data_IF_684890838049
#
_entry.id   IF_684890838049
#
_cell.length_a   1.000
_cell.length_b   1.000
_cell.length_c   1.000
_cell.angle_alpha   90.00
_cell.angle_beta   90.00
_cell.angle_gamma   90.00
#
_symmetry.space_group_name_H-M   'P 1'
#
loop_
_entity.id
_entity.type
_entity.pdbx_description
1 polymer ?
#
# COMPACT_ATOMS: atom_id res chain seq x y z
N UNK A 1 37.32 -12.00 14.45
CA UNK A 1 36.31 -11.23 15.01
C UNK A 1 36.04 -10.01 14.69
N UNK A 2 37.24 -9.41 14.00
CA UNK A 2 37.16 -8.32 12.67
C UNK A 2 35.70 -8.21 11.48
N UNK A 3 35.82 -9.28 11.28
CA UNK A 3 35.38 -9.73 9.95
C UNK A 3 33.66 -10.05 10.05
N UNK A 4 33.39 -10.76 11.16
CA UNK A 4 32.00 -11.12 11.68
C UNK A 4 31.02 -9.71 12.08
N UNK A 5 31.41 -8.84 11.87
CA UNK A 5 31.06 -7.17 12.56
C UNK A 5 30.90 -6.52 11.20
N UNK A 6 31.61 -6.58 9.99
CA UNK A 6 31.51 -6.00 8.93
C UNK A 6 30.69 -6.82 8.42
N UNK A 7 30.38 -8.10 8.07
CA UNK A 7 29.44 -9.08 7.26
C UNK A 7 28.17 -8.73 7.86
N UNK A 8 27.89 -8.75 9.14
CA UNK A 8 26.98 -8.60 9.43
C UNK A 8 26.26 -7.31 9.28
N UNK A 9 26.94 -5.66 9.30
CA UNK A 9 26.77 -4.63 8.67
C UNK A 9 25.98 -4.51 7.43
N UNK A 10 27.09 -5.12 6.39
CA UNK A 10 26.97 -5.55 5.08
C UNK A 10 25.45 -6.39 4.78
N UNK A 11 24.85 -7.36 5.98
CA UNK A 11 23.58 -7.74 5.80
C UNK A 11 22.28 -7.46 5.92
N UNK A 12 22.44 -6.00 7.20
CA UNK A 12 22.29 -5.45 7.84
C UNK A 12 21.16 -4.12 6.53
N UNK A 13 22.44 -3.58 6.05
CA UNK A 13 22.61 -2.45 4.65
C UNK A 13 21.67 -3.40 3.56
N UNK A 14 21.96 -4.57 2.83
CA UNK A 14 21.40 -5.28 2.19
C UNK A 14 19.80 -5.51 2.30
N UNK A 15 19.22 -5.53 3.51
CA UNK A 15 17.87 -5.53 4.05
C UNK A 15 17.27 -4.50 3.90
N UNK A 16 17.57 -4.10 4.79
CA UNK A 16 17.75 -2.24 4.73
C UNK A 16 17.15 -1.67 2.98
N UNK A 17 18.00 -2.02 2.55
CA UNK A 17 17.96 -1.78 1.34
C UNK A 17 16.59 -2.65 0.12
N UNK A 18 16.17 -3.72 0.52
CA UNK A 18 15.20 -4.94 0.31
C UNK A 18 13.98 -4.57 0.70
N UNK A 19 13.41 -4.23 2.01
CA UNK A 19 12.51 -3.38 2.57
C UNK A 19 12.50 -2.12 2.18
N UNK A 20 13.47 -1.03 1.69
CA UNK A 20 13.10 0.30 0.79
C UNK A 20 12.67 0.32 -0.07
N UNK A 21 12.71 -0.81 -0.92
CA UNK A 21 12.31 -1.37 -2.49
C UNK A 21 10.41 -1.73 -2.16
N UNK A 22 10.51 -2.63 -1.48
CA UNK A 22 8.90 -2.77 0.06
C UNK A 22 8.51 -1.81 -0.01
N UNK A 23 8.72 -0.88 0.40
CA UNK A 23 7.74 0.19 1.33
C UNK A 23 7.97 1.03 -0.46
N UNK A 24 9.00 1.75 -1.11
CA UNK A 24 8.09 2.13 -2.75
C UNK A 24 7.13 1.59 -3.06
N UNK A 25 7.03 0.15 -3.54
CA UNK A 25 6.01 -0.42 -3.85
C UNK A 25 4.86 -0.34 -2.97
N UNK A 26 4.80 -0.55 -1.96
CA UNK A 26 3.61 -0.33 -1.48
C UNK A 26 2.65 1.20 -1.47
N UNK A 27 3.61 2.05 -1.07
CA UNK A 27 3.02 3.35 -1.71
C UNK A 27 2.15 3.31 -2.37
N UNK A 28 2.82 2.91 -3.64
CA UNK A 28 2.24 3.03 -5.17
C UNK A 28 0.88 2.20 -4.93
N UNK A 29 1.24 1.06 -4.47
CA UNK A 29 -0.37 0.11 -4.49
C UNK A 29 -1.55 0.79 -3.68
N UNK A 30 -1.08 1.87 -2.65
CA UNK A 30 -2.12 2.48 -1.87
C UNK A 30 -2.72 3.47 -2.41
N UNK A 31 -2.00 4.05 -3.25
CA UNK A 31 -2.48 5.49 -4.43
C UNK A 31 -3.01 4.54 -5.64
N UNK A 32 -3.00 3.43 -6.21
CA UNK A 32 -3.49 3.28 -7.15
C UNK A 32 -5.62 3.04 -7.25
N UNK A 33 -5.92 2.43 -5.60
CA UNK A 33 -6.98 2.43 -5.89
C UNK A 33 -7.64 4.09 -6.10
N UNK A 34 -6.63 4.70 -5.44
CA UNK A 34 -7.62 6.55 -5.13
C UNK A 34 -7.32 6.76 -6.75
N UNK A 35 -6.25 6.96 -7.40
CA UNK A 35 -5.96 7.15 -8.55
C UNK A 35 -7.09 6.83 -9.76
N UNK A 36 -7.53 5.20 -9.78
CA UNK A 36 -8.10 4.62 -10.61
C UNK A 36 -9.67 5.38 -10.38
N UNK A 37 -10.42 5.92 -8.75
CA UNK A 37 -11.84 5.76 -8.31
C UNK A 37 -11.64 7.78 -9.35
N UNK A 38 -10.19 8.28 -9.32
CA UNK A 38 -10.07 9.37 -10.08
C UNK A 38 -10.26 9.64 -11.72
N UNK A 39 -9.59 8.50 -12.04
CA UNK A 39 -10.15 8.13 -13.79
C UNK A 39 -11.04 7.81 -13.84
N UNK A 40 -11.81 7.00 -12.99
CA UNK A 40 -13.47 6.50 -13.44
C UNK A 40 -14.44 7.53 -13.57
N UNK A 41 -14.09 8.57 -12.54
CA UNK A 41 -15.12 9.55 -12.43
C UNK A 41 -14.86 10.46 -13.61
N UNK A 42 -13.51 10.58 -14.29
CA UNK A 42 -13.18 11.07 -15.08
C UNK A 42 -13.97 10.42 -16.83
N UNK A 43 -13.47 9.37 -16.72
CA UNK A 43 -13.81 8.78 -18.23
C UNK A 43 -15.44 8.54 -18.18
N UNK A 44 -15.69 7.69 -17.20
CA UNK A 44 -17.55 7.20 -17.17
C UNK A 44 -18.22 7.55 -15.75
N UNK A 45 -18.72 9.00 -15.66
CA UNK A 45 -18.87 9.64 -14.43
C UNK A 45 -20.41 9.39 -13.99
N UNK A 46 -20.95 8.36 -15.09
CA UNK A 46 -22.58 7.66 -14.61
C UNK A 46 -22.03 6.13 -13.99
N UNK A 47 -21.04 5.52 -14.43
CA UNK A 47 -20.21 4.25 -13.61
C UNK A 47 -20.06 4.80 -12.25
N UNK A 48 -19.42 5.56 -12.05
CA UNK A 48 -18.79 6.44 -10.65
C UNK A 48 -19.94 6.72 -9.80
N UNK A 49 -21.12 7.44 -10.34
CA UNK A 49 -22.15 7.79 -9.73
C UNK A 49 -23.32 6.68 -8.98
N UNK A 50 -23.30 5.47 -9.89
CA UNK A 50 -23.86 4.18 -9.51
C UNK A 50 -23.39 3.81 -8.58
N UNK A 51 -21.96 3.64 -7.64
CA UNK A 51 -21.38 3.55 -6.77
C UNK A 51 -21.92 3.65 -5.45
N UNK A 52 -22.46 5.26 -5.66
CA UNK A 52 -23.02 6.12 -4.58
C UNK A 52 -24.87 5.94 -4.43
N UNK A 53 -25.16 5.91 -5.63
CA UNK A 53 -26.94 5.48 -5.68
C UNK A 53 -27.17 4.57 -5.46
N UNK A 54 -26.71 3.58 -5.20
CA UNK A 54 -27.49 2.35 -4.63
C UNK A 54 -26.29 1.42 -3.42
N UNK A 55 -27.32 1.43 -2.45
CA UNK A 55 -27.41 1.06 -1.11
C UNK A 55 -25.71 0.00 -1.05
N UNK A 56 -25.94 -1.00 -2.27
CA UNK A 56 -24.54 -1.96 -2.42
C UNK A 56 -23.32 -1.55 -2.35
N UNK A 57 -23.28 -0.44 -3.12
CA UNK A 57 -21.89 0.46 -4.00
C UNK A 57 -21.28 1.01 -2.58
N UNK A 58 -22.07 1.44 -1.71
CA UNK A 58 -21.45 2.35 -0.39
C UNK A 58 -20.89 1.48 0.69
N UNK A 59 -21.67 0.30 0.85
CA UNK A 59 -20.91 -1.14 1.65
C UNK A 59 -19.65 -2.01 0.33
N UNK A 60 -19.64 -1.74 -0.86
CA UNK A 60 -18.25 -1.66 -1.45
C UNK A 60 -17.36 -1.07 -1.41
N UNK A 61 -17.78 0.04 -1.37
CA UNK A 61 -16.87 1.69 -0.86
C UNK A 61 -16.11 1.72 0.71
N UNK A 62 -17.19 1.20 1.31
CA UNK A 62 -16.67 1.13 2.67
C UNK A 62 -15.73 0.58 3.05
N UNK A 63 -15.96 -1.10 2.70
CA UNK A 63 -15.23 -2.13 2.89
C UNK A 63 -13.96 -1.98 1.76
N UNK A 64 -13.65 -1.68 0.95
CA UNK A 64 -12.64 -1.70 0.07
C UNK A 64 -11.47 -0.33 0.88
N UNK A 65 -12.55 0.88 0.74
CA UNK A 65 -11.57 1.54 2.13
C UNK A 65 -10.90 0.59 3.10
N UNK A 66 -11.89 0.72 4.16
CA UNK A 66 -11.12 -0.37 5.09
C UNK A 66 -10.14 -1.69 4.84
N UNK A 67 -10.19 -2.26 3.68
CA UNK A 67 -9.26 -3.39 3.08
C UNK A 67 -7.65 -2.49 2.47
N UNK A 68 -7.73 -1.34 2.24
CA UNK A 68 -6.98 -0.51 1.89
C UNK A 68 -6.06 -0.19 3.10
N UNK A 69 -7.16 0.43 4.31
CA UNK A 69 -6.29 1.01 5.31
C UNK A 69 -5.59 -0.37 6.15
N UNK A 70 -6.23 -0.80 6.27
CA UNK A 70 -6.15 -2.68 6.89
C UNK A 70 -4.61 -3.33 6.15
N UNK A 71 -4.27 -2.92 4.75
CA UNK A 71 -3.42 -3.16 3.97
C UNK A 71 -2.03 -2.18 3.79
N UNK A 72 -2.49 -0.80 4.74
CA UNK A 72 -1.81 -0.08 4.93
C UNK A 72 -1.04 -0.43 5.85
N UNK A 73 -1.68 -0.60 7.06
CA UNK A 73 -1.18 -1.18 8.51
C UNK A 73 -0.21 -2.01 8.45
N UNK A 74 -0.52 -3.02 8.13
CA UNK A 74 0.38 -4.33 7.97
C UNK A 74 1.43 -4.04 7.41
N UNK A 75 1.18 -3.32 6.08
CA UNK A 75 2.49 -3.02 5.35
C UNK A 75 3.57 -2.23 6.41
N UNK A 76 2.88 -1.34 7.05
CA UNK A 76 3.41 -0.17 8.31
C UNK A 76 4.37 -1.26 9.10
N UNK A 77 3.92 -2.03 9.65
CA UNK A 77 3.97 -2.99 10.92
C UNK A 77 5.22 -4.28 10.39
N UNK A 78 4.93 -4.27 9.70
CA UNK A 78 6.12 -5.35 8.54
C UNK A 78 7.43 -4.63 8.22
N UNK A 79 7.18 -3.44 7.89
CA UNK A 79 8.96 -2.38 7.93
C UNK A 79 9.38 -1.95 8.93
N UNK A 80 8.46 -1.15 9.73
CA UNK A 80 8.59 -0.90 11.27
C UNK A 80 9.63 -1.89 12.22
N UNK A 81 9.34 -3.15 11.80
CA UNK A 81 9.86 -4.48 12.56
C UNK A 81 11.49 -4.78 11.91
N UNK A 82 11.84 -4.25 10.77
CA UNK A 82 13.17 -4.37 9.92
C UNK A 82 13.65 -3.67 10.20
N UNK A 83 13.48 -2.25 10.67
CA UNK A 83 14.61 -0.93 10.89
C UNK A 83 14.61 -0.59 12.70
#
# INVERSE_FOLDING_TARGET
>A
MQETIIDRSRVKDEVNTLTAQGKMSSTVITILPIALAVYLKLVNPEYFQMLFSHPLGWVMVIFGSISIVLGWIFIKKIVHIEV
#
